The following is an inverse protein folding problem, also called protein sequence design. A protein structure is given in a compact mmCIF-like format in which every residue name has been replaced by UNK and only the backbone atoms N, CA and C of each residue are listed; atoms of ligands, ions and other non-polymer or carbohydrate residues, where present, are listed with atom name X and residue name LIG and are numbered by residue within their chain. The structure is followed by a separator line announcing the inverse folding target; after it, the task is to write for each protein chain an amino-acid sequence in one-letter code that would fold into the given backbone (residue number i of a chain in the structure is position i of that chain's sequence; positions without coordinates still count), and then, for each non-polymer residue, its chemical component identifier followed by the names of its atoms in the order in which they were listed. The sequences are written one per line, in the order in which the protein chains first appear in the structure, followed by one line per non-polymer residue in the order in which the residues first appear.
data_IF_200347475114
#
_entry.id   IF_200347475114
#
_cell.length_a   1.000
_cell.length_b   1.000
_cell.length_c   1.000
_cell.angle_alpha   90.00
_cell.angle_beta   90.00
_cell.angle_gamma   90.00
#
_symmetry.space_group_name_H-M   'P 1'
#
loop_
_entity.id
_entity.type
_entity.pdbx_description
1 polymer ?
#
# COMPACT_ATOMS: atom_id res chain seq x y z
N UNK A 1 4.99 12.84 -12.52
CA UNK A 1 4.25 12.11 -11.19
C UNK A 1 5.05 11.08 -11.77
N UNK A 2 5.94 10.60 -10.53
CA UNK A 2 6.71 9.80 -10.57
C UNK A 2 6.03 8.20 -10.56
N UNK A 3 6.81 7.58 -11.28
CA UNK A 3 6.40 6.15 -11.27
C UNK A 3 6.66 5.14 -10.21
N UNK A 4 5.82 4.98 -9.11
CA UNK A 4 6.13 4.05 -8.36
C UNK A 4 6.15 2.57 -8.57
N UNK A 5 6.64 1.74 -8.90
CA UNK A 5 7.40 0.42 -9.20
C UNK A 5 7.28 -0.53 -8.15
N UNK A 6 6.04 -1.37 -8.21
CA UNK A 6 5.69 -2.53 -7.09
C UNK A 6 6.71 -3.75 -7.81
N UNK A 7 7.73 -3.71 -6.87
CA UNK A 7 8.80 -4.63 -7.29
C UNK A 7 8.23 -5.95 -6.31
N UNK A 8 7.91 -6.71 -7.35
CA UNK A 8 7.45 -8.51 -6.66
C UNK A 8 8.74 -9.14 -6.21
N UNK A 9 8.70 -9.08 -4.90
CA UNK A 9 9.76 -9.88 -4.31
C UNK A 9 9.81 -11.11 -3.52
N UNK A 10 9.32 -12.29 -4.15
CA UNK A 10 8.86 -13.43 -3.70
C UNK A 10 7.61 -13.30 -3.71
N UNK A 11 6.79 -14.40 -4.89
CA UNK A 11 5.32 -14.58 -5.20
C UNK A 11 4.92 -16.04 -4.78
N UNK A 12 4.98 -16.58 -3.82
CA UNK A 12 4.30 -18.26 -3.75
C UNK A 12 2.77 -18.77 -3.90
N UNK A 13 1.73 -17.24 -4.60
CA UNK A 13 1.24 -17.31 -5.07
C UNK A 13 -0.34 -17.02 -4.07
N UNK A 14 -0.13 -17.05 -3.17
CA UNK A 14 -1.20 -16.43 -2.12
C UNK A 14 -0.82 -15.53 -1.50
N UNK A 15 0.51 -14.71 -1.55
CA UNK A 15 1.58 -14.07 -0.51
C UNK A 15 2.30 -13.23 -2.04
N UNK A 16 2.30 -11.86 -1.84
CA UNK A 16 2.68 -10.58 -3.24
C UNK A 16 3.21 -9.45 -2.34
N UNK A 17 4.67 -9.92 -2.66
CA UNK A 17 5.30 -8.77 -1.42
C UNK A 17 5.76 -7.69 -2.12
N UNK A 18 5.55 -6.37 -2.26
CA UNK A 18 6.41 -5.21 -2.79
C UNK A 18 7.33 -4.19 -2.04
N UNK A 19 7.91 -3.71 -2.54
CA UNK A 19 9.55 -2.92 -2.15
C UNK A 19 9.03 -1.73 -2.67
N UNK A 20 8.89 -0.45 -1.02
CA UNK A 20 9.12 0.69 -1.80
C UNK A 20 10.10 1.96 -1.22
N UNK A 21 10.60 2.47 -2.01
CA UNK A 21 11.72 3.39 -1.22
C UNK A 21 10.63 4.82 -0.53
N UNK A 22 10.58 5.46 0.87
CA UNK A 22 10.09 6.16 1.57
C UNK A 22 10.14 7.39 0.93
N UNK A 23 8.93 7.74 0.47
CA UNK A 23 9.01 9.08 -0.09
C UNK A 23 7.32 9.82 0.35
N UNK A 24 7.21 11.21 0.10
CA UNK A 24 6.23 10.99 0.24
C UNK A 24 4.85 11.13 -0.79
N UNK A 25 5.61 10.80 -2.03
CA UNK A 25 4.53 10.36 -3.25
C UNK A 25 3.78 9.12 -2.44
N UNK A 26 4.48 8.20 -1.76
CA UNK A 26 3.98 7.07 -1.20
C UNK A 26 2.47 7.42 -0.78
N UNK A 27 2.07 8.27 0.02
CA UNK A 27 0.99 8.29 0.47
C UNK A 27 -0.24 8.32 -0.46
N UNK A 28 0.03 8.73 -1.36
CA UNK A 28 -1.19 9.40 -2.69
C UNK A 28 -0.88 7.67 -3.11
N UNK A 29 0.16 7.19 -3.40
CA UNK A 29 0.27 5.85 -4.19
C UNK A 29 -0.49 4.78 -2.79
N UNK A 30 -0.46 4.49 -2.47
CA UNK A 30 -0.62 4.00 -1.45
C UNK A 30 -2.24 3.72 -1.12
N UNK A 31 -2.80 5.06 -0.95
CA UNK A 31 -4.28 4.87 -0.64
C UNK A 31 -4.74 4.42 -2.06
N UNK A 32 -4.38 4.90 -3.06
CA UNK A 32 -4.85 4.72 -4.86
C UNK A 32 -4.56 3.19 -4.54
N UNK A 33 -3.61 2.07 -4.16
CA UNK A 33 -3.70 0.80 -4.18
C UNK A 33 -4.60 0.19 -3.43
N UNK A 34 -4.84 0.70 -2.30
CA UNK A 34 -5.66 0.07 -0.93
C UNK A 34 -7.31 0.20 -1.70
N UNK A 35 -7.71 1.29 -2.44
CA UNK A 35 -8.77 1.41 -3.14
C UNK A 35 -9.17 0.46 -4.07
N UNK A 36 -8.16 0.18 -4.82
CA UNK A 36 -7.85 -0.60 -5.96
C UNK A 36 -8.39 -2.20 -5.53
N UNK A 37 -7.57 -2.71 -4.23
CA UNK A 37 -7.95 -3.65 -3.47
C UNK A 37 -9.37 -3.93 -2.75
N UNK A 38 -10.31 -2.76 -3.24
CA UNK A 38 -11.33 -2.38 -2.68
C UNK A 38 -11.67 -2.14 -0.81
N UNK A 39 -10.41 -1.54 -0.22
CA UNK A 39 -10.13 -0.97 1.20
C UNK A 39 -11.29 0.32 0.91
N UNK A 40 -11.51 0.99 2.13
CA UNK A 40 -12.21 2.50 2.25
C UNK A 40 -10.85 3.36 2.49
N UNK A 41 -11.43 4.18 2.00
CA UNK A 41 -10.38 5.35 1.81
C UNK A 41 -10.18 6.10 2.97
N UNK A 42 -11.38 6.17 3.68
CA UNK A 42 -11.41 6.81 5.11
C UNK A 42 -10.62 6.14 6.05
N UNK A 43 -10.65 5.22 6.50
CA UNK A 43 -9.65 4.31 7.73
C UNK A 43 -8.20 4.40 7.23
N UNK A 44 -7.68 4.22 5.97
CA UNK A 44 -6.53 4.59 5.23
C UNK A 44 -5.98 6.08 5.34
N UNK A 45 -6.64 7.13 5.01
CA UNK A 45 -5.78 8.77 5.26
C UNK A 45 -6.00 9.18 6.58
N UNK A 46 -6.85 8.91 7.92
CA UNK A 46 -6.99 8.57 8.79
C UNK A 46 -5.05 8.21 9.78
N UNK A 47 -4.86 6.94 9.12
CA UNK A 47 -3.28 6.62 9.20
C UNK A 47 -2.08 7.41 9.28
N UNK A 48 -2.46 8.61 7.89
CA UNK A 48 -1.42 9.81 7.66
C UNK A 48 -1.62 11.45 8.23
N UNK A 49 -2.99 11.25 8.76
CA UNK A 49 -3.82 12.50 9.40
C UNK A 49 -4.48 12.17 10.87
N UNK A 50 -3.95 13.21 11.58
CA UNK A 50 -4.70 12.77 13.19
C UNK A 50 -5.06 13.87 13.47
N UNK A 51 -6.63 14.46 14.26
CA UNK A 51 -6.41 15.53 14.88
C UNK A 51 -5.79 15.47 15.83
N UNK A 52 -5.51 17.09 16.55
CA UNK A 52 -4.85 17.19 17.84
C UNK A 52 -5.99 18.08 18.49
N UNK A 53 -5.88 17.82 19.69
CA UNK A 53 -6.92 18.89 20.67
C UNK A 53 -6.39 20.28 20.35
N UNK A 54 -7.07 21.38 19.92
CA UNK A 54 -5.78 22.90 19.50
C UNK A 54 -5.23 23.25 18.25
N UNK A 55 -5.44 22.36 17.85
CA UNK A 55 -4.81 22.60 16.01
C UNK A 55 -5.86 23.06 15.25
N UNK A 56 -5.73 23.84 14.47
CA UNK A 56 -6.74 24.20 13.37
C UNK A 56 -6.80 23.85 11.69
N UNK A 57 -5.89 23.01 11.61
CA UNK A 57 -5.51 21.96 10.91
C UNK A 57 -5.02 20.56 11.72
N UNK A 58 -5.55 19.25 10.32
CA UNK A 58 -5.06 18.08 11.07
C UNK A 58 -3.34 18.06 10.66
N UNK A 59 -2.65 17.37 11.86
CA UNK A 59 -1.15 17.35 11.62
C UNK A 59 -0.84 16.08 10.86
N UNK A 60 -0.12 16.00 9.74
CA UNK A 60 0.35 15.16 8.68
C UNK A 60 1.53 14.30 9.43
N UNK A 61 1.30 13.49 9.27
CA UNK A 61 2.50 12.59 9.27
C UNK A 61 3.17 12.56 8.42
N UNK A 62 4.96 12.71 8.57
CA UNK A 62 5.80 12.55 7.28
C UNK A 62 6.08 11.19 7.20
N UNK A 63 5.98 10.76 6.04
CA UNK A 63 6.56 9.25 6.03
C UNK A 63 7.43 8.65 5.86
N UNK A 64 8.60 9.72 5.85
CA UNK A 64 10.55 9.20 6.46
C UNK A 64 9.93 9.24 7.98
N UNK A 65 9.01 9.31 9.02
CA UNK A 65 9.00 9.72 10.50
C UNK A 65 8.22 8.40 10.85
N UNK A 66 7.73 7.34 9.88
CA UNK A 66 6.78 6.25 10.46
C UNK A 66 8.05 5.05 10.52
N UNK A 67 8.80 4.81 11.30
CA UNK A 67 9.94 3.92 11.43
C UNK A 67 9.57 2.65 12.55
N UNK A 68 9.35 1.59 11.98
CA UNK A 68 9.48 0.35 13.11
C UNK A 68 7.90 -0.17 13.49
N UNK A 69 7.13 0.46 12.95
CA UNK A 69 5.82 0.12 12.96
C UNK A 69 5.38 -0.92 11.88
N UNK A 70 4.19 -2.14 12.44
CA UNK A 70 3.90 -2.52 10.97
C UNK A 70 1.97 -2.40 11.22
N UNK A 71 1.26 -2.03 10.00
CA UNK A 71 -0.20 -1.64 9.76
C UNK A 71 -0.56 -3.23 9.45
N UNK A 72 -1.90 -3.61 9.94
CA UNK A 72 -2.33 -4.40 8.90
C UNK A 72 -3.84 -4.17 8.89
N UNK A 73 -4.38 -4.40 7.56
CA UNK A 73 -5.18 -4.18 6.75
C UNK A 73 -6.47 -5.58 6.41
N UNK A 74 -7.67 -5.31 6.61
CA UNK A 74 -8.06 -6.67 6.07
C UNK A 74 -9.36 -6.15 5.85
N UNK A 75 -9.67 -7.16 4.43
CA UNK A 75 -11.53 -7.02 3.63
C UNK A 75 -11.37 -8.47 3.57
N UNK A 76 -12.45 -8.59 2.98
CA UNK A 76 -13.25 -9.91 2.82
C UNK A 76 -12.30 -10.69 1.72
N UNK A 77 -11.49 -9.95 1.05
CA UNK A 77 -10.52 -10.45 -0.06
C UNK A 77 -9.32 -10.43 -0.05
N UNK A 78 -8.86 -9.92 0.72
CA UNK A 78 -7.36 -9.29 0.75
C UNK A 78 -6.77 -9.43 2.46
N UNK A 79 -5.32 -9.44 2.64
CA UNK A 79 -5.20 -9.21 4.13
C UNK A 79 -3.47 -8.94 3.53
N UNK A 80 -3.48 -7.30 4.06
CA UNK A 80 -2.32 -6.50 4.14
C UNK A 80 -1.36 -5.97 4.84
N UNK A 81 -0.34 -6.44 5.14
CA UNK A 81 0.58 -5.76 5.67
C UNK A 81 1.75 -4.59 5.18
N UNK A 82 1.65 -4.18 6.34
CA UNK A 82 2.32 -2.69 5.92
C UNK A 82 3.98 -2.55 6.64
N UNK A 83 4.89 -2.89 6.58
CA UNK A 83 6.11 -2.50 7.33
C UNK A 83 7.01 -1.58 6.69
N UNK A 84 7.14 -0.44 7.98
CA UNK A 84 7.44 0.72 7.64
C UNK A 84 8.84 0.64 8.22
N UNK A 85 9.88 0.24 7.98
CA UNK A 85 11.40 0.06 7.75
C UNK A 85 11.84 1.62 7.42
N UNK A 86 13.41 1.95 8.29
CA UNK A 86 14.20 3.03 8.29
C UNK A 86 14.11 3.89 6.61
N UNK A 87 13.99 2.62 5.75
CA UNK A 87 14.59 3.16 4.02
C UNK A 87 13.54 3.05 3.48
N UNK A 88 12.62 2.07 3.80
CA UNK A 88 11.97 1.30 2.73
C UNK A 88 10.59 0.59 3.53
N UNK A 89 9.62 1.24 2.23
CA UNK A 89 8.12 0.07 2.95
C UNK A 89 7.97 -0.89 2.24
N UNK A 90 7.77 -2.04 3.25
CA UNK A 90 7.46 -3.46 2.24
C UNK A 90 5.66 -3.85 2.16
N UNK A 91 4.69 -3.72 1.46
CA UNK A 91 3.84 -4.55 1.30
C UNK A 91 3.51 -5.59 1.16
N UNK A 92 3.11 -6.44 1.64
CA UNK A 92 2.39 -7.70 1.84
C UNK A 92 1.34 -8.03 1.79
N UNK A 93 0.83 -8.06 0.27
CA UNK A 93 -1.08 -8.56 0.31
C UNK A 93 -1.35 -10.25 0.26
N UNK A 94 -1.66 -10.97 1.21
CA UNK A 94 -2.21 -12.21 1.24
C UNK A 94 -3.68 -11.95 0.46
N UNK A 95 -3.63 -13.03 -0.76
CA UNK A 95 -5.12 -13.53 -1.09
C UNK A 95 -5.47 -14.80 -1.35
N UNK A 96 -6.68 -15.28 -1.18
CA UNK A 96 -7.57 -16.63 -1.84
C UNK A 96 -7.12 -16.85 -2.66
N UNK A 97 -7.54 -16.18 -3.46
CA UNK A 97 -7.24 -15.95 -5.38
C UNK A 97 -6.26 -15.42 -6.06
N UNK A 98 -5.10 -15.82 -6.37
CA UNK A 98 -4.02 -15.02 -7.30
C UNK A 98 -4.57 -14.58 -8.77
N UNK A 99 -5.34 -15.28 -8.65
CA UNK A 99 -5.97 -15.18 -10.49
C UNK A 99 -6.25 -13.56 -10.83
N UNK A 100 -7.73 -13.61 -10.18
CA UNK A 100 -8.41 -12.23 -9.73
C UNK A 100 -7.52 -11.10 -9.27
N UNK A 101 -6.84 -11.37 -8.69
CA UNK A 101 -5.75 -9.89 -7.95
C UNK A 101 -5.08 -9.62 -8.98
N UNK A 102 -4.27 -10.80 -9.47
CA UNK A 102 -2.76 -10.47 -11.36
C UNK A 102 -4.24 -9.87 -12.00
N UNK A 103 -5.15 -10.33 -12.23
CA UNK A 103 -6.19 -9.56 -13.60
C UNK A 103 -6.46 -8.07 -13.16
N UNK A 104 -7.10 -8.18 -11.96
CA UNK A 104 -7.33 -6.87 -11.47
C UNK A 104 -5.73 -5.74 -11.52
N UNK A 105 -4.89 -5.98 -10.73
CA UNK A 105 -3.48 -5.52 -10.83
C UNK A 105 -2.98 -4.83 -11.99
N UNK A 106 -3.12 -5.86 -13.05
CA UNK A 106 -2.62 -5.81 -14.19
C UNK A 106 -3.53 -5.27 -15.54
N UNK A 107 -4.77 -5.38 -15.46
CA UNK A 107 -5.48 -5.06 -16.56
C UNK A 107 -6.42 -3.95 -15.99
N UNK A 108 -6.90 -3.72 -14.83
CA UNK A 108 -7.76 -2.17 -14.50
C UNK A 108 -6.73 -1.34 -13.64
N UNK A 109 -6.09 -1.72 -12.75
CA UNK A 109 -5.13 -0.72 -11.88
C UNK A 109 -3.80 -0.26 -12.71
N UNK A 110 -3.76 -1.03 -13.59
CA UNK A 110 -2.27 -0.65 -14.39
C UNK A 110 -1.10 -1.09 -13.41
N UNK A 111 -0.78 -1.37 -11.73
CA UNK A 111 0.03 -1.03 -11.21
C UNK A 111 1.43 -2.20 -11.38
N UNK A 112 0.85 -3.50 -12.52
CA UNK A 112 1.90 -4.15 -12.59
C UNK A 112 2.45 -4.08 -14.22
N UNK A 113 3.35 -3.73 -14.67
CA UNK A 113 3.57 -4.18 -15.73
C UNK A 113 3.46 -5.56 -16.33
N UNK A 114 2.99 -5.79 -17.54
CA UNK A 114 2.66 -7.42 -18.19
C UNK A 114 4.56 -7.34 -18.85
N UNK A 115 4.92 -8.13 -18.07
CA UNK A 115 6.28 -8.84 -18.78
C UNK A 115 5.90 -9.85 -19.88
N UNK A 116 5.74 -9.55 -21.22
CA UNK A 116 5.10 -10.61 -21.97
C UNK A 116 6.77 -11.17 -21.93
N UNK A 117 6.96 -12.57 -21.67
CA UNK A 117 7.99 -13.29 -22.31
C UNK A 117 6.84 -14.23 -23.43
#
# INVERSE_FOLDING_TARGET
MGKFTLTGTNNNGFRHRYSVRKNEDFKKAFLKFMVDLGFDDENIKGRFEYDDEGSIEPIVTKVKDIEDVCDNYNNHKYDVDVFYGRFKIIIVVRTKKRMPMVKHLQGEAKWIKSTVV
#
